data_IF_647265642380
#
_entry.id   IF_647265642380
#
_cell.length_a   1.000
_cell.length_b   1.000
_cell.length_c   1.000
_cell.angle_alpha   90.00
_cell.angle_beta   90.00
_cell.angle_gamma   90.00
#
_symmetry.space_group_name_H-M   'P 1'
#
loop_
_entity.id
_entity.type
_entity.pdbx_description
1 polymer ?
#
# COMPACT_ATOMS: atom_id res chain seq x y z
N UNK A 1 -8.58 -9.64 1.34
CA UNK A 1 -7.51 -8.39 2.58
C UNK A 1 -6.51 -8.68 2.54
N UNK A 2 -5.62 -7.66 2.78
CA UNK A 2 -4.36 -7.86 3.89
C UNK A 2 -4.26 -6.57 4.51
N UNK A 3 -3.66 -6.62 5.80
CA UNK A 3 -3.79 -5.77 6.81
C UNK A 3 -1.96 -5.14 7.19
N UNK A 4 -1.28 -4.37 6.75
CA UNK A 4 -0.18 -4.14 7.33
C UNK A 4 -0.73 -3.82 8.95
N UNK A 5 0.15 -4.08 9.69
CA UNK A 5 0.27 -3.77 11.31
C UNK A 5 1.73 -3.13 11.45
N UNK A 6 1.48 -2.19 11.26
CA UNK A 6 2.91 -1.12 11.21
C UNK A 6 3.20 -0.90 12.76
N UNK A 7 4.81 -0.48 12.77
CA UNK A 7 5.22 0.33 14.30
C UNK A 7 5.36 -1.11 15.00
N UNK A 8 5.49 -2.34 14.46
CA UNK A 8 5.86 -3.52 15.65
C UNK A 8 7.36 -3.35 16.38
N UNK A 9 7.84 -2.52 15.68
CA UNK A 9 9.32 -2.27 16.88
C UNK A 9 8.79 -1.61 17.66
N UNK A 10 7.73 -1.23 17.99
CA UNK A 10 7.21 -0.30 19.65
C UNK A 10 6.65 -1.24 20.31
N UNK A 11 7.04 -2.34 20.31
CA UNK A 11 6.34 -3.09 21.30
C UNK A 11 7.07 -3.34 22.10
N UNK A 12 6.73 -3.34 23.29
CA UNK A 12 7.74 -3.37 24.44
C UNK A 12 9.12 -4.71 24.59
N UNK A 13 10.10 -3.99 24.39
CA UNK A 13 11.20 -5.37 24.30
C UNK A 13 11.25 -6.37 23.05
N UNK A 14 10.88 -5.72 22.07
CA UNK A 14 10.67 -5.85 21.00
C UNK A 14 12.09 -5.42 20.13
N UNK A 15 13.00 -6.55 19.55
CA UNK A 15 14.49 -5.51 18.48
C UNK A 15 14.32 -5.99 17.33
N UNK A 16 14.26 -4.76 16.67
CA UNK A 16 14.27 -5.17 14.84
C UNK A 16 15.98 -5.08 14.91
N UNK A 17 15.92 -6.18 13.95
CA UNK A 17 17.42 -6.33 13.15
C UNK A 17 17.66 -6.62 12.07
N UNK A 18 16.99 -6.98 11.51
CA UNK A 18 17.03 -7.27 9.90
C UNK A 18 15.27 -6.70 9.21
N UNK A 19 15.42 -6.72 7.76
CA UNK A 19 13.92 -6.73 7.04
C UNK A 19 12.89 -7.60 7.62
N UNK A 20 13.32 -8.78 7.72
CA UNK A 20 12.82 -10.10 7.64
C UNK A 20 11.54 -10.01 9.23
N UNK A 21 10.55 -10.14 9.26
CA UNK A 21 9.90 -9.71 10.26
C UNK A 21 10.14 -11.51 11.07
N UNK A 22 10.09 -12.54 9.99
CA UNK A 22 10.06 -14.04 10.64
C UNK A 22 11.03 -14.12 11.09
N UNK A 23 12.41 -13.40 10.69
CA UNK A 23 13.79 -13.96 11.29
C UNK A 23 14.26 -13.15 12.73
N UNK A 24 13.50 -11.73 12.67
CA UNK A 24 13.10 -10.96 13.81
C UNK A 24 12.52 -11.47 14.78
N UNK A 25 11.06 -12.14 14.66
CA UNK A 25 10.36 -13.18 15.58
C UNK A 25 11.32 -14.12 15.81
N UNK A 26 12.01 -15.01 15.26
CA UNK A 26 12.41 -15.97 15.58
C UNK A 26 13.76 -15.33 17.04
N UNK A 27 14.38 -14.99 16.86
CA UNK A 27 15.51 -13.94 17.27
C UNK A 27 14.62 -13.31 18.72
N UNK A 28 13.47 -12.82 19.08
CA UNK A 28 13.09 -12.59 20.14
C UNK A 28 13.31 -12.96 21.47
N UNK A 29 12.88 -12.45 22.67
CA UNK A 29 12.83 -12.85 24.45
C UNK A 29 11.76 -13.45 24.03
N UNK A 30 11.44 -14.30 25.23
CA UNK A 30 10.47 -15.11 24.83
C UNK A 30 8.99 -14.15 26.00
N UNK A 31 9.58 -13.03 26.49
CA UNK A 31 8.67 -11.72 27.21
C UNK A 31 8.52 -11.15 25.81
N UNK A 32 9.13 -10.72 24.92
CA UNK A 32 9.00 -9.87 23.80
C UNK A 32 8.09 -10.61 22.30
N UNK A 33 8.06 -11.99 22.69
CA UNK A 33 6.98 -12.81 21.90
C UNK A 33 5.86 -12.96 22.44
N UNK A 34 5.68 -13.61 24.10
CA UNK A 34 4.44 -12.93 24.46
C UNK A 34 4.04 -11.96 24.55
N UNK A 35 4.07 -10.49 24.48
CA UNK A 35 3.44 -9.32 24.35
C UNK A 35 3.06 -9.29 22.92
N UNK A 36 4.09 -9.80 21.87
CA UNK A 36 3.76 -9.84 20.43
C UNK A 36 2.29 -10.84 20.25
N UNK A 37 2.40 -11.87 20.75
CA UNK A 37 1.23 -12.84 20.71
C UNK A 37 0.12 -12.22 21.33
N UNK A 38 -0.10 -11.66 22.45
CA UNK A 38 -1.32 -11.04 23.14
C UNK A 38 -1.54 -9.53 22.76
N UNK A 39 -0.94 -8.90 21.95
CA UNK A 39 -1.33 -8.49 20.74
C UNK A 39 -2.14 -8.39 19.55
N UNK A 40 -1.14 -9.72 18.94
CA UNK A 40 -1.62 -10.27 17.91
C UNK A 40 -3.66 -10.54 18.07
N UNK A 41 -3.65 -11.53 19.24
CA UNK A 41 -5.06 -11.80 19.94
C UNK A 41 -5.90 -10.98 20.01
N UNK A 42 -5.62 -9.62 20.61
CA UNK A 42 -6.42 -8.40 20.66
C UNK A 42 -6.65 -8.24 19.20
N UNK A 43 -6.17 -8.05 18.48
CA UNK A 43 -6.22 -7.31 16.98
C UNK A 43 -7.53 -8.20 16.38
N UNK A 44 -6.62 -10.09 16.51
CA UNK A 44 -7.93 -10.55 16.45
C UNK A 44 -9.11 -10.51 16.52
N UNK A 45 -9.46 -10.55 17.54
CA UNK A 45 -10.65 -10.75 18.87
C UNK A 45 -11.45 -9.54 18.05
N UNK A 46 -10.77 -8.35 18.01
CA UNK A 46 -11.38 -6.99 17.34
C UNK A 46 -11.73 -7.16 16.29
N UNK A 47 -11.01 -7.61 15.38
CA UNK A 47 -11.43 -7.59 13.77
C UNK A 47 -12.74 -8.77 14.05
N UNK A 48 -12.30 -9.68 14.77
CA UNK A 48 -13.86 -10.93 14.77
C UNK A 48 -15.01 -9.85 15.55
N UNK A 49 -15.20 -9.01 15.88
CA UNK A 49 -16.00 -8.02 16.34
C UNK A 49 -17.25 -7.61 15.44
N UNK A 50 -16.15 -7.37 15.06
CA UNK A 50 -16.75 -6.62 12.91
C UNK A 50 -16.93 -7.98 11.76
N UNK A 51 -16.98 -8.87 12.36
CA UNK A 51 -17.24 -9.86 11.39
C UNK A 51 -16.05 -10.16 10.82
N UNK A 52 -14.83 -9.88 10.63
CA UNK A 52 -13.68 -10.35 10.11
C UNK A 52 -12.76 -11.42 10.89
N UNK A 53 -12.85 -12.55 9.41
CA UNK A 53 -12.21 -13.10 10.05
C UNK A 53 -10.49 -13.16 9.98
N UNK A 54 -9.73 -13.40 10.84
CA UNK A 54 -7.85 -12.81 10.42
C UNK A 54 -6.91 -13.64 11.20
N UNK A 55 -6.12 -13.65 10.27
CA UNK A 55 -4.68 -14.66 11.34
C UNK A 55 -3.03 -13.87 10.84
N UNK A 56 -2.27 -14.49 11.56
CA UNK A 56 -0.68 -13.38 11.22
C UNK A 56 -0.82 -14.59 9.44
N UNK A 57 0.08 -13.75 8.65
CA UNK A 57 -0.23 -14.44 7.42
C UNK A 57 0.84 -15.68 7.36
N UNK A 58 1.27 -16.03 8.51
CA UNK A 58 2.29 -18.00 8.37
C UNK A 58 1.29 -18.62 8.40
N UNK A 59 0.03 -18.15 9.11
CA UNK A 59 -1.24 -19.19 9.79
C UNK A 59 -2.49 -19.04 8.93
N UNK A 60 -2.04 -18.73 7.79
CA UNK A 60 -3.68 -18.44 6.56
C UNK A 60 -3.37 -19.83 5.98
N UNK A 61 -4.45 -20.78 5.75
CA UNK A 61 -4.89 -21.45 5.07
C UNK A 61 -5.73 -21.10 3.24
N UNK A 62 -6.32 -20.33 3.58
CA UNK A 62 -7.43 -19.31 2.50
C UNK A 62 -7.39 -18.18 2.69
N UNK A 63 -6.60 -17.29 1.98
CA UNK A 63 -6.98 -16.10 1.53
C UNK A 63 -8.15 -15.27 1.25
N UNK A 64 -8.96 -16.11 0.53
CA UNK A 64 -9.76 -15.60 0.29
C UNK A 64 -11.11 -15.69 1.30
N UNK A 65 -11.16 -16.06 2.38
CA UNK A 65 -11.87 -15.63 3.63
C UNK A 65 -11.05 -15.05 4.82
N UNK A 66 -9.98 -15.33 4.87
CA UNK A 66 -9.13 -15.00 6.19
C UNK A 66 -8.28 -13.74 5.75
N UNK A 67 -8.71 -12.47 6.40
CA UNK A 67 -7.58 -11.32 6.28
C UNK A 67 -6.51 -11.77 6.91
N UNK A 68 -5.14 -11.37 5.94
CA UNK A 68 -3.81 -11.55 6.46
C UNK A 68 -3.36 -10.47 7.31
N UNK A 69 -2.76 -10.94 9.06
CA UNK A 69 -2.37 -9.82 9.07
C UNK A 69 -0.65 -9.55 9.30
N UNK A 70 -0.19 -8.52 8.48
CA UNK A 70 1.50 -8.62 8.51
C UNK A 70 1.98 -7.45 9.30
N UNK A 71 2.64 -8.04 10.16
CA UNK A 71 3.41 -6.90 11.05
C UNK A 71 4.29 -6.62 10.31
N UNK A 72 4.42 -5.20 10.51
CA UNK A 72 5.65 -4.14 9.68
C UNK A 72 6.07 -2.55 10.59
N UNK A 73 7.26 -2.74 10.22
CA UNK A 73 7.99 -1.47 10.41
C UNK A 73 8.66 -0.77 9.29
N UNK A 74 8.11 0.69 9.15
CA UNK A 74 9.34 1.44 7.96
C UNK A 74 10.31 1.84 8.37
N UNK A 75 10.94 1.94 9.64
CA UNK A 75 11.48 2.04 10.66
C UNK A 75 12.93 1.69 9.72
N UNK A 76 13.93 2.27 9.62
CA UNK A 76 15.70 1.74 9.39
C UNK A 76 15.54 0.78 8.22
N UNK A 77 15.45 -0.64 8.82
CA UNK A 77 14.81 -2.34 8.26
C UNK A 77 14.11 -2.65 7.28
N UNK A 78 12.77 -1.46 7.41
CA UNK A 78 11.90 -1.91 6.30
C UNK A 78 11.38 -3.87 6.95
N UNK A 79 11.59 -4.09 8.21
CA UNK A 79 10.90 -5.14 9.10
C UNK A 79 9.40 -5.30 8.74
N UNK A 80 9.15 -6.71 8.06
CA UNK A 80 8.05 -7.00 7.86
C UNK A 80 7.58 -6.64 6.15
N UNK A 81 8.42 -5.49 5.40
CA UNK A 81 7.96 -5.26 4.15
C UNK A 81 8.12 -6.07 3.01
N UNK A 82 9.06 -6.81 2.83
CA UNK A 82 9.25 -7.75 2.12
C UNK A 82 8.35 -9.23 2.12
N UNK A 83 8.00 -9.27 3.19
CA UNK A 83 6.90 -10.41 3.27
C UNK A 83 5.36 -9.82 2.97
N UNK A 84 5.17 -8.32 3.17
CA UNK A 84 4.08 -7.74 2.81
C UNK A 84 4.10 -7.52 0.95
N UNK A 85 5.28 -7.14 0.44
CA UNK A 85 5.26 -7.74 -0.87
C UNK A 85 5.15 -8.89 -1.63
N UNK A 86 5.75 -9.89 -0.81
CA UNK A 86 5.64 -11.28 -1.33
C UNK A 86 4.34 -11.87 -1.34
N UNK A 87 3.62 -11.49 -0.25
CA UNK A 87 1.78 -12.05 -0.27
C UNK A 87 1.29 -10.95 -1.00
N UNK A 88 1.60 -10.19 -1.20
CA UNK A 88 0.80 -9.17 -2.13
C UNK A 88 0.31 -9.58 -3.77
N UNK A 89 2.10 -9.21 -4.10
CA UNK A 89 2.62 -10.52 -5.15
C UNK A 89 1.73 -11.52 -5.58
N UNK A 90 2.05 -12.30 -4.43
CA UNK A 90 1.33 -13.95 -4.83
C UNK A 90 0.12 -13.68 -4.75
N UNK A 91 -1.02 -12.94 -4.18
CA UNK A 91 -2.13 -12.80 -4.19
C UNK A 91 -2.52 -11.91 -5.58
N UNK A 92 -1.81 -11.35 -5.83
CA UNK A 92 -2.16 -10.18 -7.28
C UNK A 92 -2.27 -11.19 -8.54
N UNK A 93 -0.75 -12.44 -8.26
CA UNK A 93 -0.41 -13.03 -9.41
C UNK A 93 -1.49 -14.02 -9.33
N UNK A 94 -2.16 -14.76 -8.28
CA UNK A 94 -3.01 -15.92 -8.32
C UNK A 94 -4.21 -15.05 -8.53
N UNK A 95 -4.54 -14.03 -8.33
CA UNK A 95 -6.29 -13.91 -8.34
C UNK A 95 -6.85 -12.23 -9.12
N UNK A 96 -5.72 -11.68 -9.52
CA UNK A 96 -5.83 -10.55 -10.73
C UNK A 96 -5.05 -10.79 -11.44
N UNK A 97 -4.25 -12.02 -12.16
CA UNK A 97 -3.59 -12.18 -13.55
C UNK A 97 -4.34 -11.49 -14.80
N UNK A 98 -5.34 -12.03 -14.69
CA UNK A 98 -6.89 -11.76 -15.84
C UNK A 98 -7.07 -10.14 -15.96
N UNK A 99 -6.72 -9.59 -14.78
CA UNK A 99 -7.07 -8.13 -14.73
C UNK A 99 -5.59 -7.00 -14.95
N UNK A 100 -4.81 -7.74 -14.71
CA UNK A 100 -3.11 -7.21 -14.60
C UNK A 100 -2.52 -7.29 -16.28
N UNK A 101 -3.54 -7.59 -17.05
CA UNK A 101 -3.86 -7.69 -19.11
C UNK A 101 -3.79 -6.18 -18.91
N UNK A 102 -2.99 -5.58 -19.81
CA UNK A 102 -2.96 -4.44 -20.36
C UNK A 102 -3.87 -4.76 -21.45
N UNK A 103 -5.22 -3.88 -21.53
CA UNK A 103 -5.72 -4.01 -22.78
C UNK A 103 -5.32 -2.75 -23.60
N UNK A 104 -5.31 -2.88 -25.16
CA UNK A 104 -4.51 -1.90 -25.61
C UNK A 104 -6.13 -0.53 -26.16
N UNK A 105 -6.17 0.35 -25.86
CA UNK A 105 -7.21 1.16 -25.67
C UNK A 105 -6.86 2.48 -24.81
N UNK A 106 -7.66 3.39 -25.21
CA UNK A 106 -8.43 4.65 -24.15
C UNK A 106 -7.61 4.53 -22.35
N UNK A 107 -7.10 5.15 -22.02
CA UNK A 107 -6.32 5.10 -20.69
C UNK A 107 -7.27 5.54 -19.78
N UNK A 108 -7.17 4.37 -19.27
CA UNK A 108 -8.33 4.50 -17.69
C UNK A 108 -7.23 4.49 -16.62
N UNK A 109 -7.41 5.13 -15.88
CA UNK A 109 -7.37 5.45 -14.14
C UNK A 109 -8.41 5.48 -13.22
N UNK A 110 -7.48 5.64 -11.70
CA UNK A 110 -8.10 6.75 -10.50
C UNK A 110 -7.41 7.43 -10.07
N UNK A 111 -8.39 8.47 -9.65
CA UNK A 111 -7.98 9.87 -8.68
C UNK A 111 -7.76 9.68 -7.60
N UNK A 112 -6.64 9.48 -6.97
CA UNK A 112 -6.09 9.09 -5.55
C UNK A 112 -6.34 10.51 -5.11
N UNK A 113 -5.82 12.11 -5.49
CA UNK A 113 -5.83 12.83 -4.94
C UNK A 113 -5.92 14.14 -5.69
N UNK A 114 -6.57 15.16 -5.39
CA UNK A 114 -6.39 16.14 -5.55
C UNK A 114 -5.78 17.60 -5.24
N UNK A 115 -4.77 18.41 -5.27
CA UNK A 115 -3.86 19.36 -4.86
C UNK A 115 -4.12 20.40 -5.63
N UNK A 116 -3.61 21.21 -4.91
CA UNK A 116 -3.38 22.75 -5.33
C UNK A 116 -2.61 23.13 -5.30
N UNK A 117 -1.36 23.62 -6.56
CA UNK A 117 0.21 24.03 -6.41
C UNK A 117 0.54 24.81 -6.92
N UNK A 118 1.01 26.02 -6.25
CA UNK A 118 1.23 27.34 -6.43
C UNK A 118 1.98 27.09 -8.10
N UNK A 119 2.00 27.79 -8.91
CA UNK A 119 2.07 28.21 -10.25
C UNK A 119 1.69 26.98 -11.03
N UNK A 120 0.81 25.64 -10.81
CA UNK A 120 0.25 24.82 -11.84
C UNK A 120 -0.91 24.78 -11.67
N UNK A 121 -1.54 25.39 -10.36
CA UNK A 121 -3.36 25.13 -10.41
C UNK A 121 -3.36 23.92 -9.87
N UNK A 122 -4.81 23.62 -10.57
CA UNK A 122 -5.08 22.22 -9.82
C UNK A 122 -4.53 20.85 -10.31
N UNK A 123 -4.12 20.42 -9.90
CA UNK A 123 -3.62 19.01 -10.15
C UNK A 123 -3.81 17.86 -9.58
N UNK A 124 -3.94 16.50 -10.41
CA UNK A 124 -4.62 15.26 -10.08
C UNK A 124 -3.77 14.08 -9.92
N UNK A 125 -3.48 13.79 -8.72
CA UNK A 125 -2.65 12.58 -8.41
C UNK A 125 -3.64 11.37 -8.92
N UNK A 126 -3.06 10.63 -10.14
CA UNK A 126 -4.04 9.62 -10.78
C UNK A 126 -2.77 8.28 -11.11
N UNK A 127 -3.77 7.31 -10.91
CA UNK A 127 -2.89 5.77 -10.55
C UNK A 127 -3.31 5.43 -12.39
N UNK A 128 -2.51 5.45 -13.29
CA UNK A 128 -3.53 4.73 -14.75
C UNK A 128 -3.52 3.24 -14.65
N UNK A 129 -3.81 2.61 -14.90
CA UNK A 129 -3.78 0.95 -14.91
C UNK A 129 -3.88 0.34 -15.89
N UNK A 130 -4.70 1.01 -16.70
CA UNK A 130 -4.82 0.66 -18.63
C UNK A 130 -4.53 1.82 -19.21
N UNK A 131 -4.52 0.96 -20.65
CA UNK A 131 -3.91 2.15 -21.73
C UNK A 131 -2.91 2.91 -21.54
N UNK A 132 -2.34 4.23 -22.11
CA UNK A 132 -1.46 5.41 -22.30
C UNK A 132 -2.06 6.42 -22.14
N UNK A 133 -1.51 7.45 -21.17
CA UNK A 133 -2.26 8.95 -20.88
C UNK A 133 -0.63 9.65 -21.99
N UNK A 134 -1.29 10.69 -22.59
CA UNK A 134 -0.44 11.55 -23.23
C UNK A 134 -0.59 13.04 -22.96
N UNK A 135 0.02 14.02 -23.02
CA UNK A 135 -0.22 15.58 -23.02
C UNK A 135 -1.00 15.60 -24.08
N UNK A 136 -1.87 16.45 -23.63
CA UNK A 136 -3.03 16.86 -24.82
C UNK A 136 -4.10 16.14 -24.98
N UNK A 137 -3.84 14.74 -24.53
CA UNK A 137 -5.76 14.18 -24.63
C UNK A 137 -6.60 14.61 -23.88
N UNK A 138 -7.78 14.24 -24.00
CA UNK A 138 -9.14 14.31 -23.83
C UNK A 138 -9.27 13.49 -22.55
N UNK A 139 -9.82 14.10 -21.10
CA UNK A 139 -10.01 13.57 -19.76
C UNK A 139 -11.32 13.90 -19.53
N UNK A 140 -11.86 12.44 -19.12
CA UNK A 140 -13.04 12.65 -18.53
C UNK A 140 -13.08 12.28 -17.10
N UNK A 141 -13.41 13.45 -16.21
CA UNK A 141 -13.36 12.50 -14.95
C UNK A 141 -14.34 12.32 -13.91
N UNK A 142 -14.60 11.46 -13.18
CA UNK A 142 -15.98 11.50 -12.61
C UNK A 142 -16.07 12.28 -11.43
N UNK A 143 -16.91 12.86 -11.66
CA UNK A 143 -17.11 13.98 -10.31
C UNK A 143 -18.36 14.26 -9.81
N UNK A 144 -19.41 14.79 -8.92
CA UNK A 144 -20.76 14.65 -8.59
C UNK A 144 -20.62 16.47 -8.80
N UNK A 145 -21.66 16.85 -9.69
CA UNK A 145 -22.78 16.10 -9.60
C UNK A 145 -22.80 15.68 -11.44
N UNK A 146 -21.69 16.31 -12.08
CA UNK A 146 -21.64 15.88 -13.05
C UNK A 146 -20.28 15.29 -13.74
N UNK A 147 -19.80 14.46 -14.26
CA UNK A 147 -18.24 14.47 -15.19
C UNK A 147 -17.34 15.54 -15.93
N UNK A 148 -16.13 15.37 -15.16
CA UNK A 148 -15.45 16.94 -15.69
C UNK A 148 -15.00 16.41 -16.92
N UNK A 149 -15.08 17.21 -18.09
CA UNK A 149 -14.22 16.63 -19.21
C UNK A 149 -13.44 18.19 -19.30
N UNK A 150 -11.89 17.52 -19.63
CA UNK A 150 -11.08 18.52 -19.80
C UNK A 150 -9.55 18.44 -20.47
N UNK A 151 -8.90 18.85 -20.81
CA UNK A 151 -7.80 18.42 -21.61
C UNK A 151 -6.55 18.42 -20.36
N UNK A 152 -5.72 17.26 -20.70
CA UNK A 152 -4.45 17.05 -20.16
C UNK A 152 -3.52 17.99 -20.52
N UNK A 153 -3.08 19.13 -19.71
CA UNK A 153 -1.94 19.72 -19.93
C UNK A 153 -0.36 19.97 -19.75
N UNK A 154 -0.69 19.06 -18.84
CA UNK A 154 1.02 18.38 -18.53
C UNK A 154 0.85 17.25 -17.70
N UNK A 155 1.70 16.18 -18.12
CA UNK A 155 2.04 15.06 -17.31
C UNK A 155 3.24 15.55 -16.49
N UNK A 156 3.30 15.40 -15.08
CA UNK A 156 4.11 15.68 -14.46
C UNK A 156 4.74 13.90 -13.31
N UNK A 157 5.63 13.48 -13.10
CA UNK A 157 6.12 11.97 -12.58
C UNK A 157 7.08 12.58 -11.01
N UNK A 158 6.18 12.41 -10.42
CA UNK A 158 7.42 12.89 -8.81
C UNK A 158 8.33 12.13 -9.25
N UNK A 159 9.18 13.05 -8.43
CA UNK A 159 10.77 12.08 -8.26
C UNK A 159 10.90 11.17 -7.28
N UNK A 160 11.96 10.19 -7.43
CA UNK A 160 11.79 9.51 -6.31
C UNK A 160 11.95 10.14 -4.94
N UNK A 161 11.74 9.70 -3.93
CA UNK A 161 11.83 10.07 -2.59
C UNK A 161 13.71 10.16 -2.19
N UNK A 162 14.19 11.50 -2.53
CA UNK A 162 15.21 11.62 -2.41
C UNK A 162 14.97 12.54 -1.73
N UNK A 163 15.73 13.26 -0.67
CA UNK A 163 15.70 14.60 0.56
C UNK A 163 15.24 15.79 -0.36
N UNK A 164 13.41 15.79 -0.19
CA UNK A 164 13.53 16.70 -1.48
C UNK A 164 13.89 18.12 -1.01
N UNK A 165 14.88 19.30 -1.16
CA UNK A 165 14.92 20.36 0.09
C UNK A 165 14.62 21.47 -0.92
N UNK A 166 14.03 21.46 -1.97
CA UNK A 166 12.98 22.39 -2.40
C UNK A 166 11.95 21.60 -3.11
N UNK A 167 10.70 22.10 -1.90
CA UNK A 167 9.80 22.19 -2.75
C UNK A 167 9.14 22.03 -4.81
N UNK A 168 10.13 23.30 -5.27
CA UNK A 168 10.04 23.25 -6.91
C UNK A 168 10.62 22.28 -7.56
N UNK A 169 11.36 21.11 -6.62
CA UNK A 169 11.97 20.35 -7.54
C UNK A 169 11.32 18.96 -7.42
N UNK A 170 9.93 19.15 -7.03
CA UNK A 170 9.05 17.61 -6.70
C UNK A 170 9.23 17.34 -8.13
N UNK A 171 8.46 17.17 -9.42
CA UNK A 171 8.47 16.69 -10.12
C UNK A 171 9.48 17.03 -11.55
N UNK A 172 9.43 15.94 -12.21
CA UNK A 172 10.57 16.16 -14.39
C UNK A 172 8.76 16.18 -15.00
#
# INVERSE_FOLDING_TARGET
>A
FILALNKVDKLPGWRTTTGSFLANKASQSPTAQQTFQTRMYEIIGELGTHGFDSALFTDIQDFQKTIALIPTSVKETGEGVPELFMILMGLAQRYLRGRLLLAEGSSEGTVIEIKEEKGLGKTLGVIIYNGVLKASDNLIIGAQPEPVVTRVRSILRPKPLDEIRDPRQQFD
#
